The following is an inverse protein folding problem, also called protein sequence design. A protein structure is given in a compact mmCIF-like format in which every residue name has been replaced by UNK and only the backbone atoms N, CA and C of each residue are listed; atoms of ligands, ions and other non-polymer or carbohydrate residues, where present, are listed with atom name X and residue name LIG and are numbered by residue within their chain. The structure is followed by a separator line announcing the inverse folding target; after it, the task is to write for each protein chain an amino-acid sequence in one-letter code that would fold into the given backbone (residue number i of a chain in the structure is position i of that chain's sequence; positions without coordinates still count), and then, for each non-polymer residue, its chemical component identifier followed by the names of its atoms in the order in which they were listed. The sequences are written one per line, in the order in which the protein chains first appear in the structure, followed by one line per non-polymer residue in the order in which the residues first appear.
data_IF_701737044375
#
_entry.id   IF_701737044375
#
_cell.length_a   1.000
_cell.length_b   1.000
_cell.length_c   1.000
_cell.angle_alpha   90.00
_cell.angle_beta   90.00
_cell.angle_gamma   90.00
#
_symmetry.space_group_name_H-M   'P 1'
#
loop_
_entity.id
_entity.type
_entity.pdbx_description
1 polymer ?
#
# COMPACT_ATOMS: atom_id res chain seq x y z
N UNK A 1 21.76 5.42 12.70
CA UNK A 1 20.45 5.95 12.98
C UNK A 1 19.87 5.03 13.83
N UNK A 2 20.10 4.91 15.25
CA UNK A 2 19.53 3.69 16.09
C UNK A 2 17.60 3.10 15.66
N UNK A 3 17.48 2.26 15.90
CA UNK A 3 16.34 1.54 15.50
C UNK A 3 14.64 2.22 15.73
N UNK A 4 15.22 3.07 17.25
CA UNK A 4 13.73 4.18 17.32
C UNK A 4 13.67 5.67 16.87
N UNK A 5 14.74 5.69 16.37
CA UNK A 5 14.42 6.98 14.97
C UNK A 5 14.12 6.85 13.76
N UNK A 6 14.21 5.48 13.23
CA UNK A 6 13.64 5.11 12.24
C UNK A 6 12.60 4.46 12.00
N UNK A 7 11.86 4.26 13.56
CA UNK A 7 10.59 3.92 13.13
C UNK A 7 10.11 4.61 14.67
N UNK A 8 10.13 5.78 14.85
CA UNK A 8 9.50 6.89 15.66
C UNK A 8 7.97 6.49 15.73
N UNK A 9 7.47 7.11 14.38
CA UNK A 9 6.04 6.83 13.93
C UNK A 9 5.46 5.51 14.56
N UNK A 10 6.02 4.40 14.55
CA UNK A 10 5.52 3.23 14.50
C UNK A 10 5.45 3.03 16.41
N UNK A 11 6.56 3.33 17.04
CA UNK A 11 6.27 3.58 18.31
C UNK A 11 5.59 4.25 19.08
N UNK A 12 5.23 5.70 18.62
CA UNK A 12 4.76 6.09 19.26
C UNK A 12 2.86 5.94 19.07
N UNK A 13 2.54 5.31 17.78
CA UNK A 13 1.11 4.62 17.71
C UNK A 13 1.02 3.49 18.15
N UNK A 14 1.93 2.69 18.44
CA UNK A 14 1.97 1.68 19.37
C UNK A 14 1.24 1.78 20.44
N UNK A 15 1.97 2.78 21.53
CA UNK A 15 1.93 3.58 22.51
C UNK A 15 0.36 4.01 22.78
N UNK A 16 0.11 4.40 21.50
CA UNK A 16 -1.48 5.16 21.50
C UNK A 16 -1.72 3.89 21.83
N UNK A 17 -1.96 2.83 20.90
CA UNK A 17 -2.72 1.77 20.74
C UNK A 17 -3.37 0.71 21.99
N UNK A 18 -1.76 0.70 22.51
CA UNK A 18 -1.70 -0.06 23.84
C UNK A 18 -2.29 0.80 25.28
N UNK A 19 -2.29 1.93 24.94
CA UNK A 19 -3.27 2.75 26.23
C UNK A 19 -4.39 2.51 25.48
N UNK A 20 -5.39 2.72 24.53
CA UNK A 20 -6.67 2.86 24.23
C UNK A 20 -6.91 1.02 24.65
N UNK A 21 -6.22 0.21 24.33
CA UNK A 21 -6.67 -1.16 24.50
C UNK A 21 -6.84 -1.18 25.52
N UNK A 22 -5.76 -0.91 26.78
CA UNK A 22 -6.15 -1.03 28.35
C UNK A 22 -7.35 -0.35 28.67
N UNK A 23 -7.67 0.82 28.12
CA UNK A 23 -8.72 1.41 28.27
C UNK A 23 -9.67 0.94 28.34
N UNK A 24 -10.00 0.54 27.13
CA UNK A 24 -11.09 -0.50 26.92
C UNK A 24 -11.41 -1.60 27.66
N UNK A 25 -10.38 -2.06 27.50
CA UNK A 25 -10.82 -3.72 28.79
C UNK A 25 -11.40 -2.78 30.41
N UNK A 26 -10.60 -1.83 30.68
CA UNK A 26 -10.61 -1.21 31.79
C UNK A 26 -12.13 -0.90 32.22
N UNK A 27 -12.59 -0.16 31.12
CA UNK A 27 -13.83 0.39 30.68
C UNK A 27 -14.59 -0.83 30.65
N UNK A 28 -14.73 -2.04 30.13
CA UNK A 28 -15.05 -2.71 29.88
C UNK A 28 -14.99 -3.72 31.32
N UNK A 29 -14.76 -3.41 32.39
CA UNK A 29 -14.60 -4.30 33.51
C UNK A 29 -15.75 -3.61 34.47
N UNK A 30 -16.04 -1.95 34.10
CA UNK A 30 -16.90 -1.08 35.21
C UNK A 30 -17.95 -1.50 34.36
N UNK A 31 -18.28 -1.61 32.90
CA UNK A 31 -19.31 -1.94 32.66
C UNK A 31 -19.89 -2.92 32.92
N UNK A 32 -19.35 -4.46 32.24
CA UNK A 32 -19.34 -5.47 32.77
C UNK A 32 -19.48 -5.93 34.63
N UNK A 33 -19.10 -5.37 35.66
CA UNK A 33 -19.14 -5.59 37.31
C UNK A 33 -20.98 -4.61 37.23
N UNK A 34 -21.27 -3.65 36.48
CA UNK A 34 -22.35 -2.74 36.42
C UNK A 34 -23.15 -3.82 35.90
N UNK A 35 -23.76 -4.32 35.04
CA UNK A 35 -24.40 -5.15 34.21
C UNK A 35 -24.87 -6.51 34.91
N UNK A 36 -23.62 -6.98 35.97
CA UNK A 36 -23.65 -8.07 36.56
C UNK A 36 -24.84 -7.67 37.50
N UNK A 37 -24.36 -6.97 38.63
CA UNK A 37 -25.19 -6.03 39.83
C UNK A 37 -26.62 -6.26 39.08
N UNK A 38 -26.86 -5.01 38.16
CA UNK A 38 -28.15 -5.26 37.83
C UNK A 38 -28.40 -6.19 37.57
N UNK A 39 -28.40 -7.71 37.07
CA UNK A 39 -28.93 -8.67 36.84
C UNK A 39 -28.75 -9.91 38.24
N UNK A 40 -28.20 -9.09 39.05
CA UNK A 40 -28.39 -10.29 40.37
C UNK A 40 -27.25 -11.23 39.94
N UNK A 41 -25.84 -11.55 38.86
CA UNK A 41 -25.79 -11.97 38.75
C UNK A 41 -24.21 -12.06 39.34
N UNK A 42 -23.19 -13.16 39.45
CA UNK A 42 -22.08 -13.34 39.92
C UNK A 42 -21.32 -12.77 39.32
N UNK A 43 -19.97 -11.95 39.69
CA UNK A 43 -19.14 -11.40 38.69
C UNK A 43 -18.52 -11.69 38.64
N UNK A 44 -17.88 -12.89 37.29
CA UNK A 44 -16.68 -13.82 37.32
C UNK A 44 -16.03 -13.42 36.31
N UNK A 45 -14.45 -13.38 36.88
CA UNK A 45 -13.26 -12.20 35.82
C UNK A 45 -13.27 -14.16 34.56
N UNK A 46 -13.65 -14.86 34.69
CA UNK A 46 -13.61 -15.94 33.39
C UNK A 46 -14.69 -15.53 32.16
N UNK A 47 -16.06 -14.70 33.29
CA UNK A 47 -17.02 -13.98 32.12
C UNK A 47 -16.45 -12.77 31.18
N UNK A 48 -15.82 -12.28 32.18
CA UNK A 48 -15.28 -10.93 31.92
C UNK A 48 -14.52 -11.47 30.51
N UNK A 49 -13.78 -12.17 30.60
CA UNK A 49 -12.43 -12.12 29.78
C UNK A 49 -12.99 -12.73 28.35
N UNK A 50 -13.74 -13.78 28.56
CA UNK A 50 -14.76 -14.27 27.27
C UNK A 50 -15.45 -13.15 26.28
N UNK A 51 -16.10 -12.18 27.64
CA UNK A 51 -16.94 -10.89 26.57
C UNK A 51 -16.18 -10.03 26.39
N UNK A 52 -15.08 -9.77 27.02
CA UNK A 52 -14.18 -8.65 26.45
C UNK A 52 -13.50 -9.04 25.19
N UNK A 53 -12.82 -10.74 25.11
CA UNK A 53 -12.34 -11.26 24.24
C UNK A 53 -13.11 -11.33 22.59
N UNK A 54 -14.29 -11.15 23.18
CA UNK A 54 -15.15 -11.56 21.79
C UNK A 54 -15.61 -9.68 21.56
N UNK A 55 -16.13 -9.17 22.33
CA UNK A 55 -16.02 -7.81 21.61
C UNK A 55 -14.39 -7.20 20.92
N UNK A 56 -13.44 -7.10 21.62
CA UNK A 56 -12.10 -7.52 21.16
C UNK A 56 -12.17 -7.52 19.41
N UNK A 57 -12.20 -9.52 19.66
CA UNK A 57 -12.24 -9.83 18.30
C UNK A 57 -13.29 -9.47 17.03
N UNK A 58 -14.44 -8.97 17.63
CA UNK A 58 -15.91 -8.56 16.33
C UNK A 58 -15.51 -7.11 16.39
N UNK A 59 -14.70 -5.92 17.13
CA UNK A 59 -14.16 -4.24 17.02
C UNK A 59 -12.78 -5.22 15.26
N UNK A 60 -12.13 -5.91 15.94
CA UNK A 60 -10.73 -6.54 15.00
C UNK A 60 -11.48 -7.11 13.84
N UNK A 61 -12.20 -7.94 13.48
CA UNK A 61 -12.89 -8.34 12.32
C UNK A 61 -13.14 -7.67 11.57
N UNK A 62 -14.59 -7.12 12.41
CA UNK A 62 -15.33 -5.49 11.46
C UNK A 62 -14.09 -4.57 10.32
N UNK A 63 -13.17 -4.29 11.63
CA UNK A 63 -12.07 -3.50 11.01
C UNK A 63 -11.09 -4.14 9.69
N UNK A 64 -10.82 -5.04 9.83
CA UNK A 64 -10.03 -5.63 9.14
C UNK A 64 -10.63 -6.08 7.85
N UNK A 65 -11.81 -6.75 8.03
CA UNK A 65 -12.77 -5.99 6.87
C UNK A 65 -13.35 -5.23 5.57
N UNK A 66 -12.96 -4.01 6.43
CA UNK A 66 -13.03 -2.62 6.21
C UNK A 66 -11.92 -2.23 5.57
N UNK A 67 -11.26 -2.57 6.31
CA UNK A 67 -9.37 -2.17 5.39
C UNK A 67 -9.49 -3.07 3.95
N UNK A 68 -9.48 -4.04 4.25
CA UNK A 68 -9.06 -4.56 3.57
C UNK A 68 -10.03 -4.62 2.03
N UNK A 69 -11.66 -4.48 2.25
CA UNK A 69 -12.15 -3.98 1.27
C UNK A 69 -12.48 -2.33 0.56
N UNK A 70 -11.47 -1.61 1.85
CA UNK A 70 -11.27 0.00 0.64
C UNK A 70 -10.16 -0.61 0.13
N UNK A 71 -8.86 -0.71 0.90
CA UNK A 71 -7.35 -0.93 -0.06
C UNK A 71 -7.52 -1.55 -1.17
N UNK A 72 -8.36 -3.11 -0.76
CA UNK A 72 -8.36 -4.07 -1.88
C UNK A 72 -8.75 -4.12 -2.71
N UNK A 73 -10.41 -3.11 -2.61
CA UNK A 73 -11.30 -2.92 -3.45
C UNK A 73 -10.78 -1.63 -4.17
N UNK A 74 -10.36 -1.13 -3.56
CA UNK A 74 -9.19 0.51 -4.55
C UNK A 74 -8.54 0.01 -5.85
N UNK A 75 -7.68 -0.98 -4.68
CA UNK A 75 -6.37 -1.44 -5.63
C UNK A 75 -6.76 -2.20 -6.66
N UNK A 76 -8.00 -2.95 -7.04
CA UNK A 76 -8.75 -3.92 -7.74
C UNK A 76 -9.24 -3.02 -8.62
N UNK A 77 -9.73 -1.79 -8.24
CA UNK A 77 -10.42 -0.73 -9.07
C UNK A 77 -9.29 -0.31 -10.16
N UNK A 78 -8.21 0.20 -9.63
CA UNK A 78 -7.54 1.14 -9.97
C UNK A 78 -6.60 0.15 -10.64
N UNK A 79 -6.33 -1.23 -10.81
CA UNK A 79 -5.86 -2.51 -11.62
C UNK A 79 -6.59 -2.55 -13.07
N UNK A 80 -8.21 -2.86 -12.38
CA UNK A 80 -8.85 -2.66 -14.13
C UNK A 80 -9.14 -1.71 -14.60
N UNK A 81 -9.23 -0.87 -13.84
CA UNK A 81 -9.54 0.71 -13.88
C UNK A 81 -8.58 2.34 -14.65
N UNK A 82 -7.14 1.52 -14.60
CA UNK A 82 -6.58 2.55 -15.05
C UNK A 82 -5.64 2.61 -16.61
N UNK A 83 -6.69 1.97 -17.69
CA UNK A 83 -5.80 1.88 -19.03
C UNK A 83 -5.10 3.33 -18.95
N UNK A 84 -6.11 4.43 -18.62
CA UNK A 84 -5.55 5.81 -18.28
C UNK A 84 -3.95 6.07 -17.93
N UNK A 85 -3.54 5.30 -16.93
CA UNK A 85 -2.24 5.90 -16.03
C UNK A 85 -0.86 4.67 -17.63
N UNK A 86 -1.30 4.04 -17.98
CA UNK A 86 -0.17 3.11 -19.04
C UNK A 86 -0.15 4.03 -20.44
N UNK A 87 -1.87 4.31 -20.78
CA UNK A 87 -2.03 5.11 -22.21
C UNK A 87 -1.27 6.63 -21.85
N UNK A 88 -1.44 7.26 -20.68
CA UNK A 88 -0.75 8.49 -19.61
C UNK A 88 0.54 8.90 -19.86
N UNK A 89 1.86 7.89 -19.31
CA UNK A 89 2.67 7.69 -19.41
C UNK A 89 3.89 7.28 -20.60
N UNK A 90 3.14 6.35 -21.81
CA UNK A 90 3.13 6.42 -22.72
C UNK A 90 3.13 7.62 -23.70
N UNK A 91 2.10 8.17 -23.30
CA UNK A 91 1.44 9.10 -24.33
C UNK A 91 2.78 10.83 -24.42
N UNK A 92 2.78 10.61 -22.62
CA UNK A 92 4.18 11.74 -22.29
C UNK A 92 5.13 11.55 -22.39
N UNK A 93 5.84 10.65 -22.26
CA UNK A 93 7.36 10.29 -22.73
C UNK A 93 7.50 10.36 -24.58
N UNK A 94 6.28 9.96 -25.27
CA UNK A 94 6.36 10.16 -26.56
C UNK A 94 6.07 11.46 -27.01
N UNK A 95 5.60 12.06 -26.19
CA UNK A 95 5.57 14.00 -26.08
C UNK A 95 6.89 14.17 -25.82
N UNK A 96 7.55 14.31 -24.66
CA UNK A 96 9.02 14.55 -24.11
C UNK A 96 9.81 14.12 -25.44
N UNK A 97 10.17 12.89 -26.01
CA UNK A 97 10.72 12.53 -27.10
C UNK A 97 10.99 13.30 -28.15
N UNK A 98 9.58 13.79 -28.51
CA UNK A 98 9.31 14.64 -29.53
C UNK A 98 9.80 16.17 -29.30
N UNK A 99 10.22 16.63 -28.10
CA UNK A 99 10.42 17.22 -27.62
C UNK A 99 11.83 17.46 -27.85
N UNK A 100 12.45 16.62 -27.25
CA UNK A 100 13.82 16.60 -27.44
C UNK A 100 14.37 16.20 -28.55
N UNK A 101 13.94 15.63 -29.61
CA UNK A 101 14.18 15.66 -30.95
C UNK A 101 14.11 16.87 -31.86
N UNK A 102 13.07 17.64 -31.37
CA UNK A 102 12.80 19.32 -32.24
C UNK A 102 13.80 20.11 -31.40
N UNK A 103 14.27 20.02 -30.53
CA UNK A 103 15.96 20.62 -29.31
C UNK A 103 16.78 20.14 -29.43
N UNK A 104 17.51 19.13 -29.83
CA UNK A 104 19.11 18.44 -30.16
C UNK A 104 18.47 17.40 -30.80
N UNK A 105 18.94 17.80 -31.84
CA UNK A 105 18.57 16.37 -32.92
C UNK A 105 19.37 15.33 -32.87
N UNK A 106 20.82 15.95 -32.74
CA UNK A 106 22.14 14.99 -32.44
C UNK A 106 22.13 14.09 -31.61
N UNK A 107 22.15 14.70 -31.00
CA UNK A 107 22.15 13.88 -29.24
C UNK A 107 20.98 13.63 -28.61
N UNK A 108 19.76 13.81 -29.11
CA UNK A 108 18.48 13.52 -28.63
C UNK A 108 18.50 11.40 -27.87
N UNK A 109 18.70 10.84 -29.46
CA UNK A 109 19.23 9.23 -28.88
C UNK A 109 19.58 8.65 -27.84
N UNK A 110 21.24 9.13 -28.05
CA UNK A 110 22.14 8.64 -27.06
C UNK A 110 21.35 9.25 -25.81
N UNK A 111 21.10 9.99 -25.24
CA UNK A 111 20.29 10.84 -24.19
C UNK A 111 19.01 9.52 -23.62
N UNK A 112 18.52 9.56 -24.71
CA UNK A 112 17.06 9.12 -24.35
C UNK A 112 17.53 7.55 -23.99
N UNK A 113 18.42 6.75 -24.65
CA UNK A 113 19.46 5.26 -24.43
C UNK A 113 20.05 5.29 -23.32
N UNK A 114 20.67 6.54 -23.15
CA UNK A 114 21.19 6.05 -21.57
C UNK A 114 20.25 6.75 -20.25
N UNK A 115 19.09 7.07 -20.35
CA UNK A 115 18.03 7.76 -19.14
C UNK A 115 17.92 6.16 -19.64
N UNK A 116 17.31 5.71 -19.98
CA UNK A 116 16.52 4.01 -19.99
C UNK A 116 17.56 2.79 -19.58
N UNK A 117 18.90 2.94 -19.89
CA UNK A 117 19.78 2.08 -19.66
C UNK A 117 19.84 2.38 -17.62
N UNK A 118 19.68 3.60 -17.15
CA UNK A 118 20.17 3.93 -16.15
C UNK A 118 18.64 3.38 -15.23
N UNK A 119 17.33 3.56 -15.71
CA UNK A 119 16.42 3.31 -15.21
C UNK A 119 15.14 2.21 -15.77
N UNK A 120 15.97 1.03 -16.60
CA UNK A 120 15.95 -0.08 -17.09
C UNK A 120 15.19 -1.28 -15.95
N UNK A 121 15.48 -0.89 -15.03
CA UNK A 121 14.51 -2.11 -13.80
C UNK A 121 13.25 -1.56 -13.38
N UNK A 122 12.76 -0.17 -14.05
CA UNK A 122 11.30 0.40 -13.19
C UNK A 122 10.57 0.54 -14.41
N UNK A 123 10.47 0.11 -15.52
CA UNK A 123 9.61 -0.41 -16.23
C UNK A 123 9.19 -1.66 -15.94
N UNK A 124 7.44 -1.22 -15.97
CA UNK A 124 5.98 -2.46 -15.96
C UNK A 124 5.47 -2.92 -17.14
N UNK A 125 5.79 -2.11 -17.93
CA UNK A 125 4.86 -2.01 -19.27
C UNK A 125 5.38 -3.49 -20.11
N UNK A 126 4.99 -4.33 -20.56
CA UNK A 126 5.52 -5.40 -21.78
C UNK A 126 5.21 -5.01 -22.99
N UNK A 127 5.12 -4.10 -23.17
CA UNK A 127 5.06 -3.19 -24.75
C UNK A 127 6.16 -2.89 -24.46
N UNK A 128 7.15 -2.68 -23.99
CA UNK A 128 8.73 -2.09 -24.27
C UNK A 128 9.60 -2.96 -23.85
N UNK A 129 9.00 -3.96 -22.99
CA UNK A 129 9.97 -5.66 -23.68
C UNK A 129 9.96 -6.00 -24.78
N UNK A 130 9.11 -6.09 -25.55
CA UNK A 130 8.53 -6.42 -26.88
C UNK A 130 9.24 -5.56 -27.66
N UNK A 131 9.37 -4.25 -27.26
CA UNK A 131 10.71 -3.53 -28.51
C UNK A 131 11.61 -3.44 -27.98
N UNK A 132 11.99 -3.94 -26.78
CA UNK A 132 13.63 -3.73 -26.89
C UNK A 132 13.88 -5.12 -27.12
N UNK A 133 13.17 -6.30 -26.66
CA UNK A 133 13.69 -7.50 -27.47
C UNK A 133 13.51 -7.07 -29.01
N UNK A 134 12.63 -6.66 -30.02
CA UNK A 134 12.56 -6.14 -31.48
C UNK A 134 14.24 -5.50 -31.67
N UNK A 135 14.26 -4.06 -31.04
CA UNK A 135 15.58 -3.49 -31.19
C UNK A 135 16.50 -4.02 -31.07
N UNK A 136 16.92 -5.41 -30.22
CA UNK A 136 18.36 -5.73 -29.90
C UNK A 136 18.23 -7.04 -31.16
N UNK A 137 17.20 -7.70 -31.49
CA UNK A 137 17.14 -8.48 -32.81
C UNK A 137 17.50 -7.90 -33.96
N UNK A 138 17.00 -6.33 -34.26
CA UNK A 138 17.41 -5.60 -35.82
C UNK A 138 18.98 -5.55 -35.25
N UNK A 139 19.29 -5.10 -34.29
CA UNK A 139 20.80 -4.22 -34.52
C UNK A 139 21.70 -5.64 -34.57
N UNK A 140 21.07 -7.49 -34.83
CA UNK A 140 22.05 -8.35 -34.79
C UNK A 140 21.85 -8.40 -36.20
N UNK A 141 21.45 -8.16 -37.54
CA UNK A 141 21.13 -8.35 -39.10
C UNK A 141 22.29 -7.38 -39.46
N UNK A 142 22.76 -6.50 -39.64
CA UNK A 142 23.86 -5.59 -39.81
C UNK A 142 25.07 -5.88 -39.49
N UNK A 143 25.51 -7.19 -39.11
CA UNK A 143 27.12 -7.25 -38.93
C UNK A 143 27.51 -8.30 -39.53
#
# INVERSE_FOLDING_TARGET
MTIWKRYGYGWVTLGFFVISLIGHWVFGWFAYVDEQQQHGASIMLSGYLVEMGRDTLENWQSEFLQLIWQIGGLAFLLYIGSPQSKEGDDRMEAKLDAILAAVDPNNADDIVDRIDREYAGRHTDPRWAALAAARANGGRSKA
#
